data_IF_711209091070
#
_entry.id   IF_711209091070
#
_cell.length_a   1.000
_cell.length_b   1.000
_cell.length_c   1.000
_cell.angle_alpha   90.00
_cell.angle_beta   90.00
_cell.angle_gamma   90.00
#
_symmetry.space_group_name_H-M   'P 1'
#
loop_
_entity.id
_entity.type
_entity.pdbx_description
1 polymer ?
#
# COMPACT_ATOMS: atom_id res chain seq x y z
N UNK A 1 27.42 -34.14 -38.37
CA UNK A 1 27.31 -33.60 -36.96
C UNK A 1 27.59 -34.35 -36.23
N UNK A 2 28.91 -34.53 -35.08
CA UNK A 2 29.08 -35.62 -34.60
C UNK A 2 28.33 -35.78 -33.34
N UNK A 3 27.45 -36.78 -33.06
CA UNK A 3 26.59 -36.85 -31.77
C UNK A 3 26.47 -35.95 -30.01
N UNK A 4 28.66 -35.92 -30.21
CA UNK A 4 28.51 -35.27 -28.88
C UNK A 4 28.69 -33.73 -29.19
N UNK A 5 28.52 -32.74 -30.12
CA UNK A 5 28.19 -31.45 -29.94
C UNK A 5 26.53 -31.26 -29.36
N UNK A 6 25.83 -32.01 -30.04
CA UNK A 6 24.62 -31.98 -29.64
C UNK A 6 23.97 -31.98 -28.31
N UNK A 7 24.94 -33.11 -27.55
CA UNK A 7 24.46 -33.88 -25.86
C UNK A 7 25.15 -32.03 -25.39
N UNK A 8 26.40 -31.38 -25.88
CA UNK A 8 26.80 -30.58 -25.05
C UNK A 8 26.15 -29.25 -25.25
N UNK A 9 25.25 -29.38 -26.68
CA UNK A 9 24.37 -28.22 -26.43
C UNK A 9 23.33 -28.44 -25.49
N UNK A 10 22.42 -29.07 -25.41
CA UNK A 10 21.57 -29.53 -24.45
C UNK A 10 22.00 -29.47 -23.05
N UNK A 11 23.18 -29.76 -22.70
CA UNK A 11 23.18 -29.59 -20.84
C UNK A 11 23.64 -28.12 -20.99
N UNK A 12 24.56 -27.35 -21.78
CA UNK A 12 24.59 -25.80 -21.49
C UNK A 12 23.08 -25.05 -21.58
N UNK A 13 22.11 -25.50 -22.57
CA UNK A 13 20.90 -24.57 -22.52
C UNK A 13 20.10 -25.64 -21.26
N UNK A 14 20.33 -26.31 -20.68
CA UNK A 14 19.67 -27.03 -19.27
C UNK A 14 20.49 -26.07 -18.32
N UNK A 15 21.59 -25.43 -17.93
CA UNK A 15 22.21 -25.30 -16.87
C UNK A 15 21.96 -23.30 -16.83
N UNK A 16 20.78 -23.30 -17.74
CA UNK A 16 21.17 -21.50 -17.89
C UNK A 16 19.38 -21.22 -17.62
N UNK A 17 18.54 -22.38 -17.00
CA UNK A 17 17.13 -22.45 -16.24
C UNK A 17 17.81 -22.20 -14.59
N UNK A 18 18.34 -21.30 -13.97
CA UNK A 18 18.50 -21.23 -12.74
C UNK A 18 17.81 -19.93 -12.64
N UNK A 19 16.32 -20.13 -12.07
CA UNK A 19 15.45 -19.24 -11.39
C UNK A 19 16.25 -18.75 -10.48
N UNK A 20 16.76 -17.30 -11.14
CA UNK A 20 16.44 -16.46 -9.68
C UNK A 20 15.34 -15.77 -8.83
N UNK A 21 15.37 -17.06 -7.77
CA UNK A 21 14.19 -16.53 -6.66
C UNK A 21 14.74 -14.85 -6.13
N UNK A 22 14.06 -14.31 -6.56
CA UNK A 22 14.30 -13.32 -5.82
C UNK A 22 13.42 -12.85 -4.49
N UNK A 23 15.11 -13.33 -3.49
CA UNK A 23 13.98 -13.44 -1.85
C UNK A 23 13.79 -11.87 -1.64
N UNK A 24 12.80 -11.81 -2.01
CA UNK A 24 11.95 -10.61 -1.25
C UNK A 24 12.19 -10.45 0.32
N UNK A 25 13.11 -9.19 0.20
CA UNK A 25 13.56 -9.33 1.57
C UNK A 25 11.80 -8.61 2.47
N UNK A 26 12.27 -9.41 3.85
CA UNK A 26 10.99 -9.54 4.44
C UNK A 26 10.83 -7.78 5.14
N UNK A 27 9.94 -6.98 4.75
CA UNK A 27 9.15 -5.82 5.09
C UNK A 27 9.44 -5.72 6.67
N UNK A 28 10.25 -5.12 7.03
CA UNK A 28 10.02 -4.85 8.41
C UNK A 28 8.45 -4.36 9.10
N UNK A 29 8.24 -5.28 10.40
CA UNK A 29 7.31 -4.47 10.60
C UNK A 29 7.09 -3.60 11.26
N UNK A 30 6.63 -2.66 10.90
CA UNK A 30 6.38 -1.44 11.66
C UNK A 30 6.72 -1.07 12.81
N UNK A 31 7.37 -0.28 13.28
CA UNK A 31 7.23 0.41 14.52
C UNK A 31 6.46 0.95 15.43
N UNK A 32 4.90 0.97 14.95
CA UNK A 32 3.48 1.01 16.06
C UNK A 32 2.67 0.12 15.79
N UNK A 33 3.43 -0.89 15.86
CA UNK A 33 2.78 -2.41 15.96
C UNK A 33 1.68 -3.09 14.95
N UNK A 34 1.38 -1.96 13.80
CA UNK A 34 0.75 -2.22 12.70
C UNK A 34 0.89 -3.77 11.86
N UNK A 35 0.18 -4.52 11.84
CA UNK A 35 0.44 -6.09 10.42
C UNK A 35 1.08 -5.26 9.18
N UNK A 36 1.74 -6.31 8.67
CA UNK A 36 2.45 -5.69 7.40
C UNK A 36 1.03 -6.22 6.85
N UNK A 37 1.41 -4.81 5.25
CA UNK A 37 0.37 -4.94 4.58
C UNK A 37 0.71 -4.88 3.33
N UNK A 38 0.10 -5.47 2.62
CA UNK A 38 0.47 -4.87 0.62
C UNK A 38 -0.08 -3.77 0.44
N UNK A 39 0.34 -2.38 -0.21
CA UNK A 39 0.51 -1.38 -0.46
C UNK A 39 -0.55 -1.55 -1.56
N UNK A 40 -0.18 -2.08 -2.90
CA UNK A 40 -0.59 -1.94 -3.93
C UNK A 40 -2.16 -2.74 -3.96
N UNK A 41 -2.42 -3.61 -2.94
CA UNK A 41 -3.43 -4.55 -2.92
C UNK A 41 -4.87 -3.29 -1.98
N UNK A 42 -3.85 -2.37 -0.81
CA UNK A 42 -4.63 -1.94 -0.24
C UNK A 42 -4.78 -0.27 -0.72
N UNK A 43 -4.50 0.03 -2.03
CA UNK A 43 -4.55 1.43 -3.20
C UNK A 43 -5.92 0.53 -3.57
N UNK A 44 -5.96 -0.58 -4.34
CA UNK A 44 -7.01 -0.64 -4.84
C UNK A 44 -7.95 -1.14 -4.07
N UNK A 45 -8.40 -1.48 -2.79
CA UNK A 45 -9.31 -1.53 -1.85
C UNK A 45 -9.99 -0.63 -1.07
N UNK A 46 -9.07 0.59 -1.05
CA UNK A 46 -9.33 1.79 -0.76
C UNK A 46 -10.12 2.26 -2.06
N UNK A 47 -10.04 2.20 -2.98
CA UNK A 47 -10.83 2.46 -4.20
C UNK A 47 -12.19 1.81 -4.32
N UNK A 48 -11.88 0.29 -4.65
CA UNK A 48 -13.23 -0.60 -4.87
C UNK A 48 -14.33 -0.50 -3.93
N UNK A 49 -13.53 -0.17 -2.50
CA UNK A 49 -14.47 0.08 -1.16
C UNK A 49 -15.19 1.75 -0.73
N UNK A 50 -14.87 2.36 -1.90
CA UNK A 50 -15.22 3.87 -2.30
C UNK A 50 -14.63 4.71 -1.08
N UNK A 51 -13.68 4.55 -0.57
CA UNK A 51 -12.85 5.27 1.28
C UNK A 51 -13.00 6.42 -0.03
N UNK A 52 -12.19 6.69 -1.15
CA UNK A 52 -11.92 7.50 -1.62
C UNK A 52 -13.33 8.90 -1.89
N UNK A 53 -14.14 8.63 -1.88
CA UNK A 53 -15.21 9.31 -2.45
C UNK A 53 -15.14 10.32 -1.44
N UNK A 54 -14.93 10.38 -0.13
CA UNK A 54 -15.10 11.28 0.85
C UNK A 54 -13.43 11.59 1.93
N UNK A 55 -12.61 10.52 1.33
CA UNK A 55 -11.02 10.81 1.68
C UNK A 55 -10.69 11.29 0.32
N UNK A 56 -10.89 11.27 -0.70
CA UNK A 56 -10.12 11.64 -1.56
C UNK A 56 -9.06 11.06 -2.38
N UNK A 57 -8.69 10.55 -3.60
CA UNK A 57 -7.47 9.63 -4.06
C UNK A 57 -6.68 9.14 -3.42
N UNK A 58 -5.61 10.40 -3.04
CA UNK A 58 -4.56 9.93 -2.38
C UNK A 58 -4.76 10.22 -0.61
N UNK A 59 -5.74 10.01 -0.61
CA UNK A 59 -6.67 10.12 1.03
C UNK A 59 -6.19 11.52 1.65
N UNK A 60 -6.42 12.36 0.82
CA UNK A 60 -5.82 13.74 0.93
C UNK A 60 -6.97 14.71 1.70
N UNK A 61 -8.22 14.09 1.83
CA UNK A 61 -9.46 14.98 2.29
C UNK A 61 -10.09 15.39 1.39
N UNK A 62 -11.15 15.53 1.71
CA UNK A 62 -12.42 16.22 0.94
C UNK A 62 -13.88 16.39 1.79
N UNK A 63 -14.56 15.65 1.83
CA UNK A 63 -15.80 15.69 2.44
C UNK A 63 -15.25 15.31 4.21
N UNK A 64 -15.16 13.99 3.79
CA UNK A 64 -14.10 13.38 5.15
C UNK A 64 -12.64 13.83 5.35
N UNK A 65 -12.24 13.69 6.95
CA UNK A 65 -10.98 14.29 7.16
C UNK A 65 -9.47 13.50 5.91
N UNK A 66 -8.42 14.36 5.91
CA UNK A 66 -7.21 13.74 5.44
C UNK A 66 -6.82 12.40 6.37
N UNK A 67 -6.47 11.39 5.89
CA UNK A 67 -6.35 10.24 6.53
C UNK A 67 -4.22 9.65 6.30
N UNK A 68 -4.63 10.75 5.41
CA UNK A 68 -2.23 10.52 4.74
C UNK A 68 -1.83 11.89 4.80
N UNK A 69 -0.65 11.89 4.41
CA UNK A 69 0.54 10.37 4.95
C UNK A 69 0.67 10.29 6.56
N UNK A 70 -0.22 10.77 7.02
CA UNK A 70 0.07 10.21 8.27
C UNK A 70 -1.36 10.11 9.11
N UNK A 71 -1.71 8.83 8.69
CA UNK A 71 -3.19 7.91 9.74
C UNK A 71 -2.82 7.81 11.05
N UNK A 72 -3.60 8.02 11.60
CA UNK A 72 -3.88 6.97 12.97
C UNK A 72 -3.06 5.69 13.41
N UNK A 73 -2.51 6.04 14.48
CA UNK A 73 -1.67 4.13 14.91
C UNK A 73 -3.13 3.40 14.57
N UNK A 74 -2.36 2.02 14.33
CA UNK A 74 -3.15 0.84 13.42
C UNK A 74 -4.55 0.51 14.20
N UNK A 75 -4.06 0.40 15.37
CA UNK A 75 -5.09 -0.18 16.60
C UNK A 75 -6.17 0.76 16.37
N UNK A 76 -5.94 2.20 16.51
CA UNK A 76 -7.17 3.65 16.69
C UNK A 76 -7.89 3.55 15.42
N UNK A 77 -7.72 3.11 14.02
CA UNK A 77 -7.38 3.34 12.64
C UNK A 77 -8.75 1.96 12.53
N UNK A 78 -8.24 1.22 12.85
CA UNK A 78 -8.77 -0.03 12.86
C UNK A 78 -10.12 -0.32 13.53
N UNK A 79 -10.21 0.56 14.69
CA UNK A 79 -11.08 0.54 15.54
C UNK A 79 -12.17 1.43 15.03
N UNK A 80 -11.71 2.94 14.60
CA UNK A 80 -13.06 3.65 13.96
C UNK A 80 -13.20 3.29 12.60
N UNK A 81 -12.80 2.19 11.99
CA UNK A 81 -13.07 1.87 10.69
C UNK A 81 -14.39 0.66 11.02
N UNK A 82 -13.69 0.40 11.84
CA UNK A 82 -15.13 -1.10 12.65
C UNK A 82 -16.76 -0.17 13.18
N UNK A 83 -16.44 0.98 13.73
CA UNK A 83 -16.97 1.58 14.98
C UNK A 83 -16.86 2.85 14.77
N UNK A 84 -17.21 3.37 13.44
CA UNK A 84 -16.85 4.91 12.90
C UNK A 84 -18.06 5.94 13.92
N UNK A 85 -17.81 7.26 13.95
CA UNK A 85 -18.76 8.21 14.51
C UNK A 85 -19.23 8.87 13.26
N UNK A 86 -20.61 9.72 13.24
CA UNK A 86 -20.81 10.30 12.22
C UNK A 86 -21.29 9.76 11.29
N UNK A 87 -21.27 10.45 9.63
CA UNK A 87 -21.64 9.76 8.51
C UNK A 87 -20.73 8.56 7.49
N UNK A 88 -19.51 8.78 8.10
CA UNK A 88 -18.77 7.21 7.58
C UNK A 88 -19.57 5.78 7.64
N UNK A 89 -19.93 5.17 6.95
CA UNK A 89 -20.33 3.80 6.99
C UNK A 89 -19.31 2.68 8.44
N UNK A 90 -19.94 1.85 8.82
CA UNK A 90 -18.91 1.05 9.70
C UNK A 90 -19.00 -0.25 8.24
N UNK A 91 -17.44 -0.14 8.28
CA UNK A 91 -16.40 -1.59 7.49
C UNK A 91 -16.38 -2.63 8.42
N UNK A 92 -17.56 -3.97 8.46
CA UNK A 92 -17.19 -4.89 9.96
C UNK A 92 -16.02 -5.62 8.57
N UNK A 93 -15.64 -6.81 9.75
CA UNK A 93 -14.69 -7.77 9.57
C UNK A 93 -15.17 -8.90 7.96
N UNK A 94 -16.49 -9.00 7.81
CA UNK A 94 -17.06 -9.32 7.09
C UNK A 94 -16.86 -8.73 5.52
N UNK A 95 -17.29 -7.72 6.11
CA UNK A 95 -17.03 -6.77 4.48
C UNK A 95 -15.43 -6.29 3.53
N UNK A 96 -14.73 -5.62 5.12
CA UNK A 96 -13.72 -5.85 4.71
C UNK A 96 -12.41 -6.22 6.11
N UNK A 97 -12.15 -7.47 5.26
CA UNK A 97 -11.12 -8.34 6.40
C UNK A 97 -9.83 -7.97 7.15
N UNK A 98 -9.65 -8.05 8.20
CA UNK A 98 -8.56 -7.70 8.98
C UNK A 98 -6.96 -7.72 7.61
N UNK A 99 -6.36 -9.03 7.60
CA UNK A 99 -5.85 -8.77 6.18
C UNK A 99 -6.05 -7.11 5.64
N UNK A 100 -7.08 -7.03 4.74
CA UNK A 100 -7.38 -5.84 4.12
C UNK A 100 -7.59 -4.23 4.19
N UNK A 101 -8.11 -4.70 5.84
CA UNK A 101 -7.77 -3.21 6.18
C UNK A 101 -6.15 -2.99 6.62
N UNK A 102 -5.38 -4.10 6.84
CA UNK A 102 -3.88 -3.63 6.88
C UNK A 102 -3.59 -3.52 5.63
N UNK A 103 -3.57 -4.02 4.28
CA UNK A 103 -3.51 -3.40 3.46
C UNK A 103 -3.61 -2.20 2.73
N UNK A 104 -5.09 -1.60 3.20
CA UNK A 104 -5.48 -0.04 3.37
C UNK A 104 -4.87 0.86 4.06
N UNK A 105 -4.32 0.49 5.14
CA UNK A 105 -3.15 0.97 6.62
C UNK A 105 -1.88 1.45 5.85
N UNK A 106 -1.49 -0.27 4.82
CA UNK A 106 -0.46 0.08 4.19
C UNK A 106 0.36 1.16 3.34
N UNK A 107 -0.94 1.05 2.42
CA UNK A 107 -1.00 2.27 1.40
C UNK A 107 -1.56 3.47 1.68
N UNK A 108 -2.48 3.89 3.05
CA UNK A 108 -2.55 5.10 3.78
C UNK A 108 -0.85 5.60 4.47
N UNK A 109 0.05 5.13 4.60
CA UNK A 109 1.05 5.34 5.29
C UNK A 109 2.54 5.40 3.80
N UNK A 110 2.24 5.04 3.08
CA UNK A 110 3.33 5.18 1.70
C UNK A 110 2.94 6.14 1.14
N UNK A 111 1.70 7.31 1.42
CA UNK A 111 1.50 8.57 0.76
C UNK A 111 2.35 9.53 0.65
N UNK A 112 3.44 10.29 -0.01
CA UNK A 112 4.63 11.10 0.62
C UNK A 112 3.56 12.08 0.93
N UNK A 113 4.46 13.10 2.14
CA UNK A 113 4.07 13.97 2.66
C UNK A 113 4.15 15.57 0.76
N UNK A 114 2.85 15.95 1.31
CA UNK A 114 2.81 16.93 -0.09
C UNK A 114 4.43 17.81 0.25
N UNK A 115 4.64 19.17 -1.02
CA UNK A 115 5.78 19.70 -0.88
C UNK A 115 5.26 20.42 0.20
N UNK A 116 7.01 21.41 0.85
CA UNK A 116 6.63 22.49 2.12
C UNK A 116 6.48 23.34 0.85
N UNK A 117 5.72 24.11 1.36
CA UNK A 117 4.89 25.61 1.07
C UNK A 117 5.76 26.43 0.75
N UNK A 118 7.04 26.75 0.81
CA UNK A 118 8.38 27.53 0.59
C UNK A 118 8.91 27.36 -0.68
N UNK A 119 8.71 25.92 -0.99
CA UNK A 119 8.75 25.36 -2.10
C UNK A 119 8.03 25.57 -3.46
N UNK A 120 7.03 26.03 -3.10
CA UNK A 120 5.57 26.15 -4.06
C UNK A 120 5.76 27.66 -4.91
N UNK A 121 6.53 28.27 -5.61
CA UNK A 121 6.17 29.61 -6.25
C UNK A 121 5.38 30.34 -6.02
N UNK A 122 4.16 29.72 -6.51
CA UNK A 122 3.00 30.52 -6.60
C UNK A 122 2.61 30.66 -4.70
N UNK A 123 2.75 29.85 -4.48
CA UNK A 123 2.49 29.81 -2.61
C UNK A 123 3.19 30.85 -1.84
N UNK A 124 4.32 30.69 -2.22
CA UNK A 124 5.42 31.53 -1.65
C UNK A 124 5.20 32.93 -1.42
N UNK A 125 4.49 33.79 -2.32
CA UNK A 125 4.94 35.07 -2.27
C UNK A 125 3.02 35.51 -2.07
N UNK A 126 2.34 34.77 -1.83
CA UNK A 126 0.97 35.04 -1.00
C UNK A 126 0.76 35.34 0.10
N UNK A 127 1.64 35.10 1.43
CA UNK A 127 2.50 35.36 2.63
C UNK A 127 2.46 36.95 3.42
#
# INVERSE_FOLDING_TARGET
MRPQMILIAFIAMMMALTLTTQAQAPTAAPADGAPVGNLESGKKLFAQYGCYQCHGYAAQGGVGPRLAPRPLAFAAFSKYVRQPTGEMPPYTAKVLSNPQLADVYAFLRSVPQPPPIESIPLLRDSQ
#
